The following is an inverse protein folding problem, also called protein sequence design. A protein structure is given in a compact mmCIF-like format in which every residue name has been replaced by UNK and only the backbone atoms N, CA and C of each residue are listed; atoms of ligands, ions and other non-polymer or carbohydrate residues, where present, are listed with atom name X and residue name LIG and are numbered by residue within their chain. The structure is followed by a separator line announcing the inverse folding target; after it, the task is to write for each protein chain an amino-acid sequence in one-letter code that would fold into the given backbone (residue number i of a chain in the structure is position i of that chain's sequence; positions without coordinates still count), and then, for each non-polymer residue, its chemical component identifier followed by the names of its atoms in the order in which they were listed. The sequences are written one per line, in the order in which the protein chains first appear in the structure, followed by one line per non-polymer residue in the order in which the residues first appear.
data_IF_676768021772
#
_entry.id   IF_676768021772
#
_cell.length_a   1.000
_cell.length_b   1.000
_cell.length_c   1.000
_cell.angle_alpha   90.00
_cell.angle_beta   90.00
_cell.angle_gamma   90.00
#
_symmetry.space_group_name_H-M   'P 1'
#
loop_
_entity.id
_entity.type
_entity.pdbx_description
1 polymer ?
#
# COMPACT_ATOMS: atom_id res chain seq x y z
N UNK A 1 -8.72 3.61 -14.47
CA UNK A 1 -9.27 2.87 -13.40
C UNK A 1 -8.82 1.25 -13.56
N UNK A 2 -8.60 1.12 -12.40
CA UNK A 2 -8.71 -0.45 -12.42
C UNK A 2 -10.07 -1.85 -12.51
N UNK A 3 -9.66 -2.58 -12.64
CA UNK A 3 -10.66 -3.35 -13.36
C UNK A 3 -10.76 -4.37 -11.83
N UNK A 4 -11.72 -5.41 -11.61
CA UNK A 4 -11.57 -6.51 -10.91
C UNK A 4 -10.70 -7.25 -10.78
N UNK A 5 -10.23 -8.16 -11.95
CA UNK A 5 -9.00 -8.90 -12.66
C UNK A 5 -8.02 -8.06 -11.97
N UNK A 6 -7.11 -6.78 -12.25
CA UNK A 6 -6.28 -6.00 -11.48
C UNK A 6 -6.38 -6.26 -10.38
N UNK A 7 -7.26 -5.69 -9.43
CA UNK A 7 -7.49 -5.49 -8.03
C UNK A 7 -6.93 -7.10 -7.37
N UNK A 8 -7.74 -8.55 -7.71
CA UNK A 8 -6.70 -9.61 -7.28
C UNK A 8 -5.55 -9.57 -7.32
N UNK A 9 -4.95 -9.12 -8.88
CA UNK A 9 -3.65 -9.27 -9.12
C UNK A 9 -2.86 -7.79 -7.90
N UNK A 10 -3.36 -7.13 -7.68
CA UNK A 10 -2.64 -6.28 -6.65
C UNK A 10 -2.49 -7.05 -5.00
N UNK A 11 -3.78 -7.62 -4.83
CA UNK A 11 -3.56 -8.26 -3.71
C UNK A 11 -2.71 -9.54 -3.60
N UNK A 12 -2.87 -9.87 -4.32
CA UNK A 12 -1.40 -11.17 -4.38
C UNK A 12 0.06 -11.24 -4.49
N UNK A 13 0.47 -9.19 -5.33
CA UNK A 13 1.71 -8.92 -4.91
C UNK A 13 1.47 -8.03 -3.42
N UNK A 14 0.61 -7.63 -2.89
CA UNK A 14 0.61 -6.59 -1.91
C UNK A 14 1.49 -7.25 -0.88
N UNK A 15 2.71 -6.04 -0.29
CA UNK A 15 3.22 -6.24 0.69
C UNK A 15 3.50 -5.55 1.64
N UNK A 16 2.82 -3.87 1.64
CA UNK A 16 1.83 -2.90 2.43
C UNK A 16 1.21 -2.60 2.67
N UNK A 17 0.21 -2.43 3.82
CA UNK A 17 -1.24 -1.92 3.65
C UNK A 17 -1.74 -1.43 2.45
N UNK A 18 -0.91 -0.79 2.26
CA UNK A 18 -1.68 0.46 1.07
C UNK A 18 -1.80 0.06 -0.23
N UNK A 19 -1.02 -0.90 -0.44
CA UNK A 19 -1.63 -2.12 -1.47
C UNK A 19 -2.92 -3.02 -1.84
N UNK A 20 -3.54 -2.72 -0.50
CA UNK A 20 -4.99 -3.21 -0.42
C UNK A 20 -6.14 -2.21 -1.02
N UNK A 21 -6.93 -2.26 -2.10
CA UNK A 21 -7.56 -1.44 -2.78
C UNK A 21 -8.41 -0.95 -2.18
N UNK A 22 -9.12 -2.28 -1.38
CA UNK A 22 -10.68 -2.10 -1.09
C UNK A 22 -10.43 -1.45 0.18
N UNK A 23 -9.67 -1.42 1.13
CA UNK A 23 -9.64 -0.83 2.65
C UNK A 23 -8.77 0.57 1.92
N UNK A 24 -7.95 0.57 1.22
CA UNK A 24 -7.64 2.63 0.43
C UNK A 24 -8.55 3.40 0.21
N UNK A 25 -9.10 2.44 -1.04
CA UNK A 25 -10.74 2.88 -1.42
C UNK A 25 -11.55 3.73 -0.54
N UNK A 26 -11.63 2.92 0.45
CA UNK A 26 -12.61 3.21 1.43
C UNK A 26 -11.96 4.25 2.10
N UNK A 27 -10.78 4.20 3.21
CA UNK A 27 -10.13 5.39 3.50
C UNK A 27 -10.10 6.65 2.68
N UNK A 28 -9.56 6.49 1.84
CA UNK A 28 -9.11 7.74 1.01
C UNK A 28 -10.39 8.45 0.27
N UNK A 29 -11.33 7.24 0.20
CA UNK A 29 -12.85 7.82 -1.23
C UNK A 29 -12.08 8.00 -2.00
N UNK A 30 -10.58 7.33 -2.79
CA UNK A 30 -10.40 7.95 -4.00
C UNK A 30 -10.42 6.39 -4.90
N UNK A 31 -10.64 6.88 -5.97
CA UNK A 31 -10.70 5.87 -7.84
C UNK A 31 -9.23 5.14 -7.94
N UNK A 32 -9.09 4.39 -7.48
CA UNK A 32 -7.67 3.36 -7.35
C UNK A 32 -7.60 3.61 -9.29
N UNK A 33 -6.29 3.19 -10.13
CA UNK A 33 -5.36 3.41 -10.77
C UNK A 33 -4.13 2.64 -10.85
N UNK A 34 -3.76 1.41 -11.78
CA UNK A 34 -2.56 0.57 -11.28
C UNK A 34 -1.94 1.45 -12.91
N UNK A 35 -0.67 1.69 -12.38
CA UNK A 35 0.43 2.53 -13.70
C UNK A 35 1.49 1.85 -13.57
N UNK A 36 2.01 0.89 -14.45
CA UNK A 36 3.30 0.50 -14.75
C UNK A 36 3.69 -0.33 -13.36
N UNK A 37 2.97 -1.05 -12.56
CA UNK A 37 3.15 -1.63 -11.23
C UNK A 37 3.05 -0.95 -10.27
N UNK A 38 2.36 0.41 -10.13
CA UNK A 38 2.58 1.20 -8.79
C UNK A 38 1.15 2.01 -9.03
N UNK A 39 0.83 1.70 -7.81
CA UNK A 39 -0.78 2.13 -7.08
C UNK A 39 -1.11 3.34 -7.20
N UNK A 40 -2.04 3.90 -7.39
CA UNK A 40 -2.51 5.41 -7.31
C UNK A 40 -3.53 5.37 -7.09
N UNK A 41 -4.68 6.30 -5.76
CA UNK A 41 -5.92 6.96 -6.16
C UNK A 41 -5.81 8.08 -6.27
N UNK A 42 -7.13 8.67 -6.89
CA UNK A 42 -7.41 10.07 -7.39
C UNK A 42 -8.46 10.16 -7.12
N UNK A 43 -9.21 11.60 -6.64
CA UNK A 43 -9.98 12.33 -6.47
C UNK A 43 -10.19 13.58 -6.29
N UNK A 44 -10.95 14.29 -7.43
CA UNK A 44 -10.96 16.06 -7.23
C UNK A 44 -10.07 16.33 -7.78
N UNK A 45 -8.89 16.68 -6.83
CA UNK A 45 -7.94 18.11 -7.06
C UNK A 45 -6.43 17.30 -6.04
N UNK A 46 -6.65 15.94 -6.10
CA UNK A 46 -5.59 15.26 -5.18
C UNK A 46 -5.59 14.02 -5.59
N UNK A 47 -4.01 13.55 -5.62
CA UNK A 47 -3.85 11.82 -6.05
C UNK A 47 -2.95 11.58 -4.64
N UNK A 48 -3.00 10.11 -4.46
CA UNK A 48 -2.21 9.64 -3.69
C UNK A 48 -1.46 8.89 -4.36
N UNK A 49 -0.33 8.73 -4.34
CA UNK A 49 0.44 7.51 -5.17
C UNK A 49 1.42 6.47 -3.93
N UNK A 50 1.16 5.46 -3.91
CA UNK A 50 1.84 4.22 -3.37
C UNK A 50 3.13 4.26 -4.19
N UNK A 51 3.96 4.43 -3.79
CA UNK A 51 5.52 4.84 -4.23
C UNK A 51 6.41 2.69 -3.83
N UNK A 52 5.38 2.34 -3.35
CA UNK A 52 6.06 1.05 -2.95
C UNK A 52 5.50 -0.04 -4.41
N UNK A 53 6.38 -0.71 -5.55
CA UNK A 53 6.60 -1.32 -6.66
C UNK A 53 5.65 -2.58 -6.91
N UNK A 54 4.65 -2.74 -7.33
CA UNK A 54 4.31 -4.55 -6.77
C UNK A 54 5.12 -5.55 -7.26
N UNK A 55 5.79 -5.04 -8.78
CA UNK A 55 6.93 -6.27 -9.19
C UNK A 55 8.37 -6.44 -8.96
N UNK A 56 8.50 -5.05 -9.11
CA UNK A 56 10.08 -4.69 -8.79
C UNK A 56 10.73 -4.37 -7.56
N UNK A 57 11.88 -4.80 -7.08
CA UNK A 57 12.62 -3.53 -5.92
C UNK A 57 12.75 -2.44 -6.52
N UNK A 58 12.09 -1.55 -5.13
CA UNK A 58 12.29 0.02 -5.48
C UNK A 58 13.69 0.51 -6.16
N UNK A 59 13.27 1.00 -6.87
CA UNK A 59 14.24 2.37 -7.61
C UNK A 59 13.88 3.90 -7.68
N UNK A 60 14.65 4.61 -7.57
CA UNK A 60 14.65 5.97 -7.24
C UNK A 60 14.03 6.50 -8.47
N UNK A 61 14.99 5.95 -9.98
CA UNK A 61 15.12 6.34 -11.19
C UNK A 61 13.41 5.74 -11.44
N UNK A 62 12.94 4.52 -11.27
CA UNK A 62 11.83 4.25 -11.69
C UNK A 62 10.37 5.28 -11.05
N UNK A 63 10.48 5.11 -10.01
CA UNK A 63 9.81 6.31 -8.82
C UNK A 63 9.43 7.59 -9.52
N UNK A 64 10.56 8.15 -9.60
CA UNK A 64 10.45 9.11 -9.93
C UNK A 64 9.56 9.68 -11.74
N UNK A 65 10.25 8.63 -12.62
CA UNK A 65 9.48 8.70 -13.55
C UNK A 65 7.54 8.24 -14.02
N UNK A 66 7.25 7.69 -12.75
CA UNK A 66 6.02 7.61 -12.34
C UNK A 66 5.19 8.06 -11.53
N UNK A 67 5.79 9.46 -11.06
CA UNK A 67 5.71 10.50 -10.34
C UNK A 67 5.26 11.33 -11.70
N UNK A 68 6.59 11.91 -12.18
CA UNK A 68 5.86 12.72 -13.53
C UNK A 68 4.65 12.16 -14.38
N UNK A 69 4.77 10.72 -14.58
CA UNK A 69 3.51 10.00 -15.32
C UNK A 69 2.18 10.56 -14.78
N UNK A 70 2.01 10.39 -13.34
CA UNK A 70 1.27 10.58 -12.46
C UNK A 70 0.40 12.12 -12.60
N UNK A 71 1.64 13.13 -12.59
CA UNK A 71 1.27 14.20 -12.27
C UNK A 71 1.06 14.65 -13.72
N UNK A 72 1.47 14.36 -14.61
CA UNK A 72 1.07 14.57 -16.41
C UNK A 72 -0.42 14.38 -16.18
N UNK A 73 -0.34 13.15 -15.46
CA UNK A 73 -1.81 12.21 -16.27
C UNK A 73 -3.09 13.08 -15.55
N UNK A 74 -3.27 12.84 -14.40
CA UNK A 74 -4.07 13.16 -13.07
C UNK A 74 -4.11 14.84 -12.82
N UNK A 75 -2.75 15.48 -12.93
CA UNK A 75 -3.01 17.02 -12.64
C UNK A 75 -3.11 16.95 -11.27
N UNK A 76 -3.05 16.92 -10.50
CA UNK A 76 -3.40 17.11 -9.11
C UNK A 76 -3.05 18.54 -8.41
N UNK A 77 -3.82 18.90 -7.89
CA UNK A 77 -3.27 20.36 -6.89
C UNK A 77 -2.13 19.73 -5.80
N UNK A 78 -2.42 18.94 -4.88
CA UNK A 78 -2.05 17.94 -4.23
C UNK A 78 -1.75 16.09 -4.96
N UNK A 79 -0.74 16.43 -4.14
CA UNK A 79 -0.01 14.77 -3.72
C UNK A 79 0.37 14.02 -2.91
N UNK A 80 -0.08 13.70 -2.35
CA UNK A 80 0.04 12.10 -0.99
C UNK A 80 1.44 11.09 -2.19
N UNK A 81 2.59 10.67 -1.18
CA UNK A 81 3.44 10.51 -1.82
C UNK A 81 3.48 9.18 -0.43
N UNK A 82 3.36 8.28 -0.58
CA UNK A 82 3.92 6.89 0.21
C UNK A 82 4.95 6.24 0.02
N UNK A 83 6.38 6.20 0.39
CA UNK A 83 6.87 5.25 0.18
C UNK A 83 8.25 5.08 0.81
N UNK A 84 9.18 4.07 0.06
CA UNK A 84 10.36 3.27 0.90
C UNK A 84 11.47 4.79 1.37
N UNK A 85 11.19 5.46 0.47
CA UNK A 85 12.19 6.79 0.25
C UNK A 85 11.24 7.84 -0.48
N UNK A 86 11.22 9.19 0.19
CA UNK A 86 10.69 10.60 -0.78
C UNK A 86 11.97 11.09 -1.70
N UNK A 87 11.31 10.80 -2.75
CA UNK A 87 12.05 10.91 -4.40
C UNK A 87 12.78 12.42 -3.62
N UNK A 88 13.95 13.00 -4.50
CA UNK A 88 14.21 14.04 -4.82
C UNK A 88 13.16 15.32 -5.43
N UNK A 89 12.81 14.97 -6.57
CA UNK A 89 12.18 15.52 -7.14
C UNK A 89 10.19 16.63 -6.61
N UNK A 90 10.61 15.52 -5.29
CA UNK A 90 9.28 16.12 -4.47
C UNK A 90 9.95 16.77 -3.08
N UNK A 91 11.11 16.57 -2.36
CA UNK A 91 11.66 17.78 -0.92
C UNK A 91 11.71 18.62 -1.31
N UNK A 92 11.84 19.22 -2.70
CA UNK A 92 11.28 21.33 -2.66
C UNK A 92 10.25 21.48 -2.49
N UNK A 93 8.99 20.59 -3.12
CA UNK A 93 7.41 20.90 -2.70
C UNK A 93 6.68 19.89 -1.78
N UNK A 94 7.44 19.46 -0.75
CA UNK A 94 6.85 18.73 0.18
C UNK A 94 6.91 19.72 1.19
N UNK A 95 5.57 20.11 1.57
CA UNK A 95 5.05 20.91 3.03
C UNK A 95 4.84 19.49 4.15
N UNK A 96 4.87 18.73 4.10
CA UNK A 96 4.64 18.00 5.68
C UNK A 96 5.35 16.44 5.43
N UNK A 97 5.80 15.80 6.20
CA UNK A 97 6.14 14.41 6.29
C UNK A 97 6.17 14.17 7.55
N UNK A 98 5.78 12.63 7.27
CA UNK A 98 5.47 11.62 8.69
C UNK A 98 6.45 10.54 7.96
N UNK A 99 6.55 9.64 8.97
CA UNK A 99 7.04 8.06 8.56
C UNK A 99 6.58 6.94 9.45
N UNK A 100 6.57 6.11 9.18
CA UNK A 100 5.59 4.85 9.22
C UNK A 100 6.95 3.28 9.39
N UNK A 101 6.37 2.55 10.22
CA UNK A 101 7.21 1.35 10.21
C UNK A 101 6.41 0.30 9.85
N UNK A 102 6.79 -0.82 9.09
CA UNK A 102 5.72 -2.21 8.75
C UNK A 102 6.78 -2.84 8.69
N UNK A 103 5.58 -4.55 9.46
CA UNK A 103 6.19 -4.93 9.37
C UNK A 103 5.50 -6.30 9.42
N UNK A 104 6.44 -7.22 8.43
CA UNK A 104 5.76 -8.19 8.61
C UNK A 104 5.91 -9.34 8.73
N UNK A 105 5.33 -10.47 9.14
CA UNK A 105 4.63 -11.56 9.93
C UNK A 105 4.94 -12.59 8.61
N UNK A 106 6.12 -13.44 9.14
CA UNK A 106 6.32 -14.66 7.86
C UNK A 106 5.86 -16.09 8.99
N UNK A 107 4.61 -16.45 8.18
CA UNK A 107 3.82 -17.41 8.56
C UNK A 107 4.12 -18.45 8.83
N UNK A 108 5.13 -19.27 8.00
CA UNK A 108 5.98 -20.42 7.54
C UNK A 108 7.26 -20.44 8.14
N UNK A 109 7.55 -19.18 8.54
CA UNK A 109 9.25 -19.21 9.44
C UNK A 109 8.84 -18.45 10.97
N UNK A 110 7.76 -18.14 10.97
CA UNK A 110 7.47 -17.72 12.83
C UNK A 110 7.13 -19.10 13.72
N UNK A 111 8.25 -19.36 14.65
CA UNK A 111 8.32 -20.42 15.28
C UNK A 111 7.38 -19.53 16.40
N UNK A 112 6.27 -20.05 16.92
CA UNK A 112 4.64 -20.15 18.04
C UNK A 112 5.89 -21.00 19.51
N UNK A 113 5.58 -19.28 20.01
CA UNK A 113 6.03 -19.20 21.71
C UNK A 113 5.18 -20.08 22.29
N UNK A 114 5.24 -21.07 22.88
CA UNK A 114 4.42 -21.79 23.83
C UNK A 114 3.60 -21.18 24.58
N UNK A 115 3.96 -20.31 25.25
CA UNK A 115 2.95 -18.95 25.70
C UNK A 115 1.86 -18.83 24.97
N UNK A 116 1.67 -18.46 23.59
CA UNK A 116 0.89 -18.30 22.51
C UNK A 116 -0.17 -19.48 22.28
N UNK A 117 0.53 -20.43 22.32
CA UNK A 117 -0.22 -21.86 22.34
C UNK A 117 -1.36 -22.04 23.34
N UNK A 118 -0.59 -22.30 24.73
CA UNK A 118 -1.31 -22.13 25.77
C UNK A 118 -2.75 -21.15 25.94
N UNK A 119 -2.45 -20.20 25.23
CA UNK A 119 -3.57 -18.98 25.28
C UNK A 119 -4.32 -19.37 24.12
N UNK A 120 -3.94 -19.57 23.05
CA UNK A 120 -4.92 -19.98 22.46
C UNK A 120 -5.79 -21.32 22.70
N UNK A 121 -5.13 -21.87 22.74
CA UNK A 121 -5.73 -23.02 23.16
C UNK A 121 -6.78 -23.22 24.44
N UNK A 122 -7.11 -21.91 25.52
CA UNK A 122 -7.67 -21.58 26.04
C UNK A 122 -8.80 -20.95 25.57
N UNK A 123 -8.52 -19.94 24.43
CA UNK A 123 -9.52 -19.22 24.05
C UNK A 123 -10.16 -20.06 23.22
N UNK A 124 -9.63 -21.14 22.32
CA UNK A 124 -10.22 -21.97 21.43
C UNK A 124 -11.69 -22.88 22.17
N UNK A 125 -11.87 -22.85 23.38
CA UNK A 125 -13.17 -23.64 24.14
C UNK A 125 -13.69 -22.90 24.13
N UNK A 126 -13.88 -21.06 24.27
CA UNK A 126 -14.90 -20.57 24.69
C UNK A 126 -15.27 -19.71 23.41
N UNK A 127 -14.35 -19.64 22.09
CA UNK A 127 -14.36 -18.61 21.03
C UNK A 127 -14.54 -19.86 19.89
N UNK A 128 -15.08 -19.25 18.87
CA UNK A 128 -14.91 -19.81 17.10
C UNK A 128 -14.49 -18.60 16.56
N UNK A 129 -13.36 -18.85 15.38
CA UNK A 129 -13.35 -17.95 14.55
C UNK A 129 -13.77 -18.21 13.36
N UNK A 130 -14.66 -17.33 12.62
CA UNK A 130 -15.41 -17.24 11.65
C UNK A 130 -14.51 -17.45 10.36
N UNK A 131 -15.14 -17.26 9.21
CA UNK A 131 -14.30 -16.73 8.07
C UNK A 131 -15.36 -15.82 7.60
N UNK A 132 -15.39 -14.54 7.40
CA UNK A 132 -16.06 -13.83 6.99
C UNK A 132 -15.96 -13.97 5.02
#
# INVERSE_FOLDING_TARGET
MIRPEDEEYILAQAYVPEHIVSLMALISKGEPYLIKGYLSFVKDNWSILVGYPLEESFSLTHCENIIKQVLKTFRPEYLWFIGPEIPPSLLHSCTERETDQYYKLDIEQTKTKPSLQRMIEKASKELIVERS
#
